data_IF_791826514713
#
_entry.id   IF_791826514713
#
_cell.length_a   1.000
_cell.length_b   1.000
_cell.length_c   1.000
_cell.angle_alpha   90.00
_cell.angle_beta   90.00
_cell.angle_gamma   90.00
#
_symmetry.space_group_name_H-M   'P 1'
#
loop_
_entity.id
_entity.type
_entity.pdbx_description
1 polymer ?
#
# COMPACT_ATOMS: atom_id res chain seq x y z
N UNK A 1 -17.34 3.46 -9.74
CA UNK A 1 -18.74 2.84 -9.32
C UNK A 1 -19.48 3.07 -11.02
N UNK A 2 -21.02 2.38 -10.78
CA UNK A 2 -21.87 2.81 -12.20
C UNK A 2 -22.21 4.17 -11.74
N UNK A 3 -22.50 4.54 -10.34
CA UNK A 3 -23.02 5.72 -9.94
C UNK A 3 -21.96 6.68 -10.13
N UNK A 4 -20.57 6.81 -9.60
CA UNK A 4 -19.37 7.48 -10.19
C UNK A 4 -19.84 7.96 -11.51
N UNK A 5 -20.25 7.28 -12.71
CA UNK A 5 -19.84 7.27 -13.71
C UNK A 5 -21.05 8.36 -14.75
N UNK A 6 -22.10 7.88 -14.08
CA UNK A 6 -23.69 8.88 -14.10
C UNK A 6 -23.34 10.09 -13.68
N UNK A 7 -22.95 10.05 -12.11
CA UNK A 7 -22.74 11.58 -12.06
C UNK A 7 -21.84 12.79 -12.84
N UNK A 8 -21.26 11.85 -13.77
CA UNK A 8 -19.67 12.91 -14.76
C UNK A 8 -20.44 13.39 -15.92
N UNK A 9 -21.43 12.93 -16.37
CA UNK A 9 -22.13 12.93 -17.36
C UNK A 9 -23.00 13.81 -17.56
N UNK A 10 -23.67 14.24 -16.58
CA UNK A 10 -24.93 14.81 -15.92
C UNK A 10 -25.02 16.40 -16.75
N UNK A 11 -24.94 16.55 -17.95
CA UNK A 11 -25.55 17.60 -18.59
C UNK A 11 -26.85 17.87 -18.83
N UNK A 12 -28.13 16.55 -18.65
CA UNK A 12 -29.36 16.45 -18.96
C UNK A 12 -30.09 17.03 -16.81
N UNK A 13 -30.95 17.60 -17.74
CA UNK A 13 -32.19 17.76 -16.02
C UNK A 13 -32.93 17.20 -15.55
N UNK A 14 -33.06 15.70 -15.65
CA UNK A 14 -32.63 14.28 -15.03
C UNK A 14 -32.56 13.90 -14.03
N UNK A 15 -33.42 14.28 -12.95
CA UNK A 15 -32.15 13.18 -11.72
C UNK A 15 -31.49 12.12 -11.72
N UNK A 16 -30.40 11.93 -11.27
CA UNK A 16 -29.19 11.18 -11.82
C UNK A 16 -29.70 9.29 -11.31
N UNK A 17 -30.18 9.88 -10.28
CA UNK A 17 -30.54 8.04 -9.47
C UNK A 17 -31.83 7.90 -10.15
N UNK A 18 -32.85 8.45 -11.22
CA UNK A 18 -33.57 7.66 -11.64
C UNK A 18 -33.08 7.34 -12.63
N UNK A 19 -32.17 7.63 -13.49
CA UNK A 19 -31.20 7.14 -14.91
C UNK A 19 -30.20 5.76 -14.66
N UNK A 20 -29.77 5.98 -13.17
CA UNK A 20 -29.03 4.73 -12.99
C UNK A 20 -30.10 3.15 -12.80
N UNK A 21 -31.26 3.87 -12.17
CA UNK A 21 -32.39 2.84 -11.74
C UNK A 21 -32.97 2.35 -12.72
N UNK A 22 -33.23 2.94 -13.73
CA UNK A 22 -33.76 2.53 -15.19
C UNK A 22 -32.54 1.37 -15.86
N UNK A 23 -30.77 1.71 -15.74
CA UNK A 23 -30.12 1.17 -16.23
C UNK A 23 -29.93 -0.34 -15.35
N UNK A 24 -30.01 -0.16 -14.12
CA UNK A 24 -29.97 -1.19 -13.20
C UNK A 24 -31.38 -2.51 -13.45
N UNK A 25 -32.64 -1.97 -13.67
CA UNK A 25 -33.39 -2.44 -14.21
C UNK A 25 -34.10 -3.28 -15.13
N UNK A 26 -32.93 -3.26 -15.95
CA UNK A 26 -32.35 -4.42 -17.07
C UNK A 26 -31.62 -5.22 -17.05
N UNK A 27 -31.07 -5.21 -16.10
CA UNK A 27 -29.98 -6.43 -15.33
C UNK A 27 -30.88 -7.41 -14.84
N UNK A 28 -31.22 -8.80 -15.02
CA UNK A 28 -31.12 -9.91 -14.26
C UNK A 28 -30.62 -9.96 -13.00
N UNK A 29 -29.77 -9.94 -13.34
CA UNK A 29 -28.56 -10.59 -12.09
C UNK A 29 -27.29 -9.13 -11.80
N UNK A 30 -27.42 -8.68 -10.40
CA UNK A 30 -26.17 -7.99 -10.09
C UNK A 30 -25.31 -8.45 -9.54
N UNK A 31 -24.05 -8.46 -9.58
CA UNK A 31 -22.97 -9.15 -9.19
C UNK A 31 -21.98 -7.35 -8.87
N UNK A 32 -21.91 -7.44 -7.71
CA UNK A 32 -20.83 -6.81 -7.42
C UNK A 32 -19.62 -6.64 -7.49
N UNK A 33 -18.57 -6.82 -7.92
CA UNK A 33 -17.08 -7.01 -8.12
C UNK A 33 -16.81 -6.24 -6.64
N UNK A 34 -16.84 -6.94 -5.82
CA UNK A 34 -16.04 -6.21 -4.36
C UNK A 34 -14.58 -6.82 -5.08
N UNK A 35 -13.92 -6.00 -5.31
CA UNK A 35 -12.42 -5.84 -5.26
C UNK A 35 -11.39 -6.88 -4.28
N UNK A 36 -10.98 -7.23 -4.95
CA UNK A 36 -9.93 -7.92 -3.55
C UNK A 36 -9.09 -7.26 -3.37
N UNK A 37 -8.75 -7.52 -1.73
CA UNK A 37 -7.84 -6.21 -1.26
C UNK A 37 -6.83 -6.30 -1.38
N UNK A 38 -6.14 -4.76 -2.19
CA UNK A 38 -5.00 -4.63 -2.29
C UNK A 38 -4.03 -5.36 -1.41
N UNK A 39 -3.86 -5.71 -0.25
CA UNK A 39 -3.02 -6.71 0.42
C UNK A 39 -3.28 -7.87 0.15
N UNK A 40 -4.05 -8.15 -0.22
CA UNK A 40 -3.96 -9.72 -0.89
C UNK A 40 -3.55 -9.71 -2.21
N UNK A 41 -3.67 -8.91 -2.59
CA UNK A 41 -3.29 -9.16 -4.55
C UNK A 41 -1.69 -9.08 -4.03
N UNK A 42 -1.07 -8.35 -3.64
CA UNK A 42 0.28 -7.60 -3.12
C UNK A 42 0.81 -9.11 -2.54
N UNK A 43 0.06 -9.50 -1.37
CA UNK A 43 0.53 -10.76 -1.09
C UNK A 43 1.12 -11.85 -1.77
N UNK A 44 -0.20 -11.94 -2.91
CA UNK A 44 -0.28 -13.35 -3.73
C UNK A 44 0.53 -13.06 -5.18
N UNK A 45 0.44 -12.02 -5.37
CA UNK A 45 1.49 -11.43 -6.53
C UNK A 45 2.79 -11.07 -6.33
N UNK A 46 3.19 -10.43 -5.39
CA UNK A 46 4.74 -9.99 -5.35
C UNK A 46 5.15 -10.47 -4.50
N UNK A 47 4.49 -11.22 -2.99
CA UNK A 47 5.24 -11.57 -1.96
C UNK A 47 5.18 -13.03 -1.48
N UNK A 48 4.34 -13.78 -2.41
CA UNK A 48 4.66 -15.46 -2.70
C UNK A 48 5.86 -15.89 -2.53
N UNK A 49 5.63 -16.86 -1.80
CA UNK A 49 7.20 -17.55 -1.62
C UNK A 49 6.87 -19.24 -2.03
N UNK A 50 8.38 -19.70 -2.11
CA UNK A 50 8.63 -21.05 -2.39
C UNK A 50 7.94 -21.59 -1.80
N UNK A 51 8.05 -23.24 -1.51
CA UNK A 51 7.42 -24.23 -0.37
C UNK A 51 9.02 -24.25 0.59
N UNK A 52 10.11 -24.18 -0.12
CA UNK A 52 11.23 -24.23 1.20
C UNK A 52 10.95 -22.86 1.71
N UNK A 53 11.02 -21.95 1.28
CA UNK A 53 11.05 -20.39 1.74
C UNK A 53 9.51 -20.50 2.97
N UNK A 54 8.64 -21.09 2.54
CA UNK A 54 7.36 -21.35 3.42
C UNK A 54 7.95 -21.70 4.59
N UNK A 55 8.42 -22.60 4.99
CA UNK A 55 8.67 -23.65 6.10
C UNK A 55 9.93 -23.28 6.37
N UNK A 56 11.00 -22.08 6.36
CA UNK A 56 11.82 -21.80 7.26
C UNK A 56 11.39 -20.31 7.58
N UNK A 57 10.56 -19.99 7.08
CA UNK A 57 10.15 -18.71 7.49
C UNK A 57 8.98 -18.94 8.72
N UNK A 58 8.13 -19.95 8.76
CA UNK A 58 7.36 -20.78 10.11
C UNK A 58 8.45 -21.03 10.67
N UNK A 59 9.43 -21.75 10.67
CA UNK A 59 10.27 -22.19 11.65
C UNK A 59 11.10 -20.64 12.60
N UNK A 60 11.39 -19.76 11.82
CA UNK A 60 12.02 -18.56 12.15
C UNK A 60 11.33 -18.20 13.12
N UNK A 61 9.79 -17.85 12.48
CA UNK A 61 8.54 -17.32 13.27
C UNK A 61 8.09 -18.10 14.71
N UNK A 62 8.23 -19.43 14.63
CA UNK A 62 8.40 -20.35 15.86
C UNK A 62 9.61 -19.78 17.09
N UNK A 63 10.43 -19.56 16.26
CA UNK A 63 12.11 -19.57 16.83
C UNK A 63 11.69 -18.36 18.10
N UNK A 64 11.63 -17.22 17.40
CA UNK A 64 12.03 -15.43 17.78
C UNK A 64 10.76 -15.07 17.60
N UNK A 65 8.94 -15.77 17.76
CA UNK A 65 7.91 -14.59 18.07
C UNK A 65 8.23 -13.97 19.29
N UNK A 66 8.52 -14.33 20.30
CA UNK A 66 8.93 -13.58 21.66
C UNK A 66 9.61 -12.18 21.15
N UNK A 67 10.45 -12.34 20.42
CA UNK A 67 11.06 -11.48 20.22
C UNK A 67 10.50 -10.21 19.29
N UNK A 68 9.51 -10.93 18.07
CA UNK A 68 9.20 -10.23 16.95
C UNK A 68 7.69 -9.36 17.91
N UNK A 69 7.33 -10.07 19.11
CA UNK A 69 6.17 -9.50 20.05
C UNK A 69 6.98 -8.25 20.33
N UNK A 70 8.11 -8.80 20.94
CA UNK A 70 8.82 -7.17 21.74
C UNK A 70 9.16 -6.18 21.07
N UNK A 71 9.38 -6.24 19.85
CA UNK A 71 10.17 -5.45 18.79
C UNK A 71 8.76 -4.41 18.16
N UNK A 72 7.77 -5.12 17.78
CA UNK A 72 6.43 -4.44 17.16
C UNK A 72 5.09 -4.43 18.35
N UNK A 73 6.03 -3.36 19.11
CA UNK A 73 4.88 -2.70 20.32
C UNK A 73 4.62 -1.68 19.73
N UNK A 74 3.23 -1.88 18.89
CA UNK A 74 2.43 -0.85 18.31
C UNK A 74 0.96 -0.57 18.81
N UNK A 75 1.03 0.79 18.92
CA UNK A 75 -0.72 1.16 18.94
C UNK A 75 -1.55 0.73 18.70
N UNK A 76 -2.69 -0.19 19.34
CA UNK A 76 -4.25 -1.15 19.03
C UNK A 76 -4.81 -0.85 17.37
N UNK A 77 -4.48 0.64 17.39
CA UNK A 77 -5.40 1.07 15.99
C UNK A 77 -4.34 0.20 14.48
N UNK A 78 -2.49 -0.24 14.95
CA UNK A 78 -1.61 -1.01 13.49
C UNK A 78 -2.10 -2.41 14.20
N UNK A 79 -1.78 -3.08 12.81
CA UNK A 79 -1.60 -4.55 12.85
C UNK A 79 -0.64 -4.88 12.86
N UNK A 80 0.30 -6.06 14.03
CA UNK A 80 1.00 -6.60 13.76
C UNK A 80 1.17 -8.34 13.16
N UNK A 81 2.11 -8.81 13.09
CA UNK A 81 1.80 -10.42 12.31
C UNK A 81 0.78 -11.19 13.62
N UNK A 82 -0.27 -11.47 13.41
CA UNK A 82 -1.18 -12.07 13.90
C UNK A 82 -0.57 -13.49 14.39
N UNK A 83 -0.64 -14.37 13.21
CA UNK A 83 0.14 -16.09 13.43
C UNK A 83 1.24 -16.22 12.29
N UNK A 84 1.26 -17.12 12.29
CA UNK A 84 2.65 -17.47 11.50
C UNK A 84 2.35 -17.62 10.00
N UNK A 85 0.88 -17.72 9.53
CA UNK A 85 0.64 -18.12 8.29
C UNK A 85 0.71 -16.31 7.87
N UNK A 86 -0.03 -15.75 8.53
CA UNK A 86 0.31 -14.18 8.36
C UNK A 86 1.52 -13.56 8.39
N UNK A 87 2.31 -14.10 9.27
CA UNK A 87 3.81 -14.08 9.08
C UNK A 87 4.62 -13.88 7.89
N UNK A 88 4.26 -15.01 7.53
CA UNK A 88 4.85 -16.19 6.16
C UNK A 88 4.57 -15.18 5.19
N UNK A 89 3.11 -14.69 5.15
CA UNK A 89 2.43 -13.98 3.92
C UNK A 89 3.02 -13.00 3.57
N UNK A 90 3.26 -12.19 4.92
CA UNK A 90 3.96 -10.59 4.72
C UNK A 90 5.72 -10.33 4.65
N UNK A 91 5.80 -11.40 5.06
CA UNK A 91 7.52 -11.04 5.18
C UNK A 91 7.98 -10.84 3.84
N UNK A 92 9.09 -9.74 3.59
CA UNK A 92 9.59 -9.27 4.75
C UNK A 92 8.55 -7.68 5.07
N UNK A 93 8.09 -7.37 4.92
CA UNK A 93 7.34 -6.13 5.18
C UNK A 93 6.35 -6.46 6.62
N UNK A 94 5.86 -5.77 7.47
CA UNK A 94 5.40 -6.14 8.55
C UNK A 94 3.40 -4.98 8.28
N UNK A 95 2.57 -5.45 8.68
CA UNK A 95 1.25 -5.62 8.10
C UNK A 95 0.70 -3.95 8.75
N UNK A 96 1.48 -3.51 9.46
CA UNK A 96 0.85 -2.25 9.93
C UNK A 96 1.26 -1.14 8.82
N UNK A 97 2.62 -1.22 7.84
CA UNK A 97 3.28 -0.86 6.86
C UNK A 97 2.22 -0.33 5.66
N UNK A 98 1.42 -1.53 5.44
CA UNK A 98 0.21 -1.14 4.65
C UNK A 98 -0.91 -0.17 5.01
N UNK A 99 -1.30 -0.56 6.22
CA UNK A 99 -1.92 0.20 6.96
C UNK A 99 -1.65 1.84 6.57
N UNK A 100 0.06 2.06 6.74
CA UNK A 100 0.74 3.60 7.29
C UNK A 100 0.61 3.83 5.61
N UNK A 101 1.12 3.13 4.79
CA UNK A 101 1.00 3.89 3.26
C UNK A 101 -0.04 4.04 2.43
N UNK A 102 -1.30 3.49 2.97
CA UNK A 102 -2.77 4.12 2.72
C UNK A 102 -3.35 5.09 3.38
N UNK A 103 -2.59 5.48 4.51
CA UNK A 103 -3.04 6.91 5.38
C UNK A 103 -2.21 7.99 4.76
N UNK A 104 -1.09 7.55 4.64
CA UNK A 104 0.13 8.90 3.89
C UNK A 104 -0.47 9.09 2.56
N UNK A 105 -0.85 7.93 1.43
CA UNK A 105 -1.76 8.35 0.08
C UNK A 105 -2.48 8.85 0.43
N UNK A 106 -3.80 8.82 1.60
CA UNK A 106 -4.96 9.19 1.73
C UNK A 106 -4.70 11.11 1.56
N UNK A 107 -3.76 11.08 2.51
CA UNK A 107 -3.52 12.27 2.97
C UNK A 107 -3.12 13.37 1.97
N UNK A 108 -2.14 12.49 0.78
CA UNK A 108 -1.89 13.19 -0.24
C UNK A 108 -2.79 13.68 -0.84
N UNK A 109 -3.52 12.76 -0.92
CA UNK A 109 -4.66 13.24 -1.89
C UNK A 109 -5.74 14.17 -1.57
N UNK A 110 -5.75 13.92 0.15
CA UNK A 110 -6.75 15.35 0.59
C UNK A 110 -5.65 16.80 0.54
N UNK A 111 -4.65 16.50 0.68
CA UNK A 111 -3.81 17.98 0.00
C UNK A 111 -3.72 18.60 -0.89
N UNK A 112 -3.78 17.19 -2.05
CA UNK A 112 -3.95 17.97 -3.42
C UNK A 112 -2.67 17.67 -4.08
N UNK A 113 -1.62 16.51 -3.21
CA UNK A 113 -0.35 16.58 -3.69
C UNK A 113 -0.27 15.31 -4.74
N UNK A 114 -1.44 14.69 -4.73
CA UNK A 114 -1.63 13.68 -5.93
C UNK A 114 -2.62 14.41 -7.17
N UNK A 115 -2.26 13.48 -8.52
CA UNK A 115 -2.80 14.38 -9.32
C UNK A 115 -4.49 12.88 -9.21
N UNK A 116 -5.93 13.72 -9.22
CA UNK A 116 -6.78 12.74 -9.17
C UNK A 116 -7.40 11.72 -10.55
N UNK A 117 -6.11 11.74 -11.76
CA UNK A 117 -6.11 10.67 -12.10
C UNK A 117 -5.34 9.70 -11.31
N UNK A 118 -4.96 9.52 -10.60
CA UNK A 118 -3.92 8.73 -9.81
C UNK A 118 -5.08 7.83 -8.96
N UNK A 119 -6.44 8.21 -8.86
CA UNK A 119 -7.37 7.34 -8.66
C UNK A 119 -7.26 5.79 -7.96
N UNK A 120 -6.60 5.39 -7.37
CA UNK A 120 -6.25 3.83 -7.19
C UNK A 120 -5.10 3.86 -6.24
N UNK A 121 -5.04 4.11 -4.88
CA UNK A 121 -4.63 3.73 -3.70
C UNK A 121 -4.23 2.53 -4.10
N UNK A 122 -4.99 1.72 -4.68
CA UNK A 122 -4.77 -0.16 -4.53
C UNK A 122 -3.41 -0.07 -5.78
N UNK A 123 -3.35 0.47 -6.42
CA UNK A 123 -2.03 0.59 -7.63
C UNK A 123 -1.00 0.70 -7.19
N UNK A 124 -1.51 2.00 -6.69
CA UNK A 124 0.02 2.89 -5.88
C UNK A 124 0.58 1.82 -5.00
N UNK A 125 -0.47 1.04 -3.86
CA UNK A 125 -0.15 0.14 -3.03
C UNK A 125 0.74 -1.20 -3.79
N UNK A 126 0.47 -1.52 -4.83
CA UNK A 126 0.89 -2.52 -5.22
C UNK A 126 2.24 -2.16 -5.78
N UNK A 127 2.29 -1.06 -6.56
CA UNK A 127 3.57 -0.82 -7.07
C UNK A 127 4.61 -0.04 -6.09
N UNK A 128 4.49 0.36 -5.41
CA UNK A 128 5.18 1.03 -4.27
C UNK A 128 5.97 -0.32 -3.40
N UNK A 129 5.08 -1.66 -3.05
CA UNK A 129 5.50 -2.57 -2.18
C UNK A 129 6.63 -3.28 -3.49
N UNK A 130 5.92 -3.64 -5.21
CA UNK A 130 7.07 -4.03 -5.90
C UNK A 130 8.48 -3.23 -6.39
N UNK A 131 7.99 -2.37 -5.98
CA UNK A 131 9.57 -1.24 -6.16
C UNK A 131 10.58 -1.45 -4.91
N UNK A 132 9.71 -1.25 -3.73
CA UNK A 132 11.17 -2.02 -2.56
C UNK A 132 10.87 -3.14 -2.24
N UNK A 133 9.81 -4.21 -2.76
CA UNK A 133 10.68 -5.68 -3.27
C UNK A 133 11.64 -5.94 -3.68
N UNK A 134 11.70 -5.01 -4.84
CA UNK A 134 12.82 -5.45 -5.59
C UNK A 134 14.26 -4.54 -5.70
N UNK A 135 13.92 -3.72 -5.03
CA UNK A 135 15.10 -2.80 -4.33
C UNK A 135 16.06 -3.68 -3.23
N UNK A 136 15.24 -4.13 -2.50
CA UNK A 136 15.39 -5.39 -1.30
C UNK A 136 15.65 -6.47 -1.63
N UNK A 137 16.16 -6.71 -2.68
CA UNK A 137 15.94 -7.99 -3.07
C UNK A 137 17.17 -9.28 -2.30
N UNK A 138 18.29 -8.27 -2.13
CA UNK A 138 19.01 -9.03 -1.82
C UNK A 138 19.60 -8.88 -0.16
N UNK A 139 18.84 -9.13 0.69
CA UNK A 139 18.71 -8.41 2.00
C UNK A 139 18.52 -9.66 2.39
N UNK A 140 19.14 -9.66 3.80
CA UNK A 140 19.52 -11.40 4.31
C UNK A 140 18.10 -12.01 5.08
N UNK A 141 17.67 -13.18 5.35
CA UNK A 141 16.69 -13.46 5.44
C UNK A 141 16.60 -13.49 7.14
N UNK A 142 16.12 -12.30 7.50
CA UNK A 142 15.40 -11.95 9.31
C UNK A 142 15.64 -10.57 9.48
N UNK A 143 15.92 -9.92 7.93
CA UNK A 143 15.67 -8.73 7.63
C UNK A 143 14.47 -8.51 7.68
N UNK A 144 14.33 -7.08 8.13
CA UNK A 144 12.71 -6.51 8.00
C UNK A 144 13.08 -5.57 6.92
N UNK A 145 11.62 -5.17 6.12
CA UNK A 145 12.02 -3.81 5.67
C UNK A 145 11.48 -2.64 6.22
N UNK A 146 12.62 -1.43 7.01
CA UNK A 146 12.06 -0.69 7.42
C UNK A 146 11.08 0.83 6.83
N UNK A 147 10.42 1.60 7.34
CA UNK A 147 9.75 2.22 6.87
C UNK A 147 10.45 3.42 6.04
N UNK A 148 10.85 3.62 5.92
CA UNK A 148 11.82 4.47 5.65
C UNK A 148 11.92 4.40 4.07
N UNK A 149 11.90 3.29 3.78
CA UNK A 149 12.38 2.80 2.52
C UNK A 149 11.19 3.07 1.52
N UNK A 150 10.12 3.14 2.03
CA UNK A 150 8.96 3.48 1.26
C UNK A 150 8.53 4.92 1.08
N UNK A 151 9.63 5.93 1.69
CA UNK A 151 8.96 7.59 1.06
C UNK A 151 9.71 7.88 0.51
N UNK A 152 10.88 6.94 -0.60
CA UNK A 152 10.87 7.34 -1.90
C UNK A 152 10.22 6.79 -2.99
N UNK A 153 9.63 5.57 -2.86
CA UNK A 153 8.68 5.07 -3.70
C UNK A 153 7.26 5.68 -3.60
N UNK A 154 6.94 6.06 -2.41
CA UNK A 154 5.43 7.03 -2.39
C UNK A 154 5.56 8.30 -2.94
N UNK A 155 6.89 8.62 -2.99
CA UNK A 155 6.84 10.10 -3.58
C UNK A 155 7.32 10.08 -5.28
N UNK A 156 8.40 9.62 -5.68
CA UNK A 156 8.32 9.47 -6.89
C UNK A 156 7.62 9.34 -8.03
N UNK A 157 6.50 8.33 -7.30
CA UNK A 157 5.21 8.35 -8.06
C UNK A 157 4.02 8.91 -7.95
N UNK A 158 3.71 9.78 -6.80
CA UNK A 158 2.32 10.41 -6.65
C UNK A 158 2.32 11.90 -6.86
N UNK A 159 3.66 12.87 -6.65
CA UNK A 159 3.65 14.23 -6.39
C UNK A 159 3.51 14.66 -7.45
N UNK A 160 2.51 15.81 -7.62
CA UNK A 160 2.77 17.15 -8.51
C UNK A 160 3.91 17.97 -8.44
N UNK A 161 4.66 18.37 -9.34
CA UNK A 161 5.73 19.63 -8.92
C UNK A 161 6.11 20.67 -7.41
N UNK A 162 5.31 20.63 -6.82
CA UNK A 162 5.09 21.44 -5.63
C UNK A 162 5.54 20.76 -5.14
N UNK A 163 5.25 19.43 -4.62
CA UNK A 163 5.96 18.16 -3.68
C UNK A 163 6.94 17.46 -4.17
N UNK A 164 7.48 17.35 -5.49
CA UNK A 164 8.48 17.37 -5.94
C UNK A 164 9.29 17.99 -5.59
N UNK A 165 9.52 19.35 -5.70
CA UNK A 165 10.61 20.11 -4.81
C UNK A 165 10.46 20.09 -3.87
N UNK A 166 9.61 20.08 -2.43
CA UNK A 166 9.91 19.86 -1.21
C UNK A 166 10.21 18.52 -0.51
N UNK A 167 10.39 17.55 -1.53
CA UNK A 167 11.16 16.66 -1.67
C UNK A 167 12.52 16.45 -1.96
N UNK A 168 12.61 17.06 -3.30
CA UNK A 168 14.22 17.47 -3.53
C UNK A 168 15.29 18.12 -2.58
N UNK A 169 14.14 18.75 -1.75
CA UNK A 169 14.64 19.96 -0.50
C UNK A 169 15.69 19.25 0.52
N UNK A 170 14.39 18.25 0.83
CA UNK A 170 14.73 17.26 1.90
C UNK A 170 15.36 16.26 1.43
N UNK A 171 15.85 15.52 0.63
CA UNK A 171 16.73 15.03 0.29
C UNK A 171 18.47 15.55 0.35
N UNK A 172 18.41 16.74 -0.68
CA UNK A 172 19.70 17.92 -0.38
C UNK A 172 19.60 17.47 0.90
N UNK A 173 18.83 18.10 1.84
CA UNK A 173 19.27 18.61 3.27
C UNK A 173 20.06 17.46 4.11
N UNK A 174 19.26 16.15 3.67
CA UNK A 174 19.45 14.56 4.37
C UNK A 174 21.40 14.96 3.74
N UNK A 175 21.43 14.28 2.51
CA UNK A 175 22.75 14.60 2.09
C UNK A 175 23.96 15.43 3.21
N UNK A 176 23.39 16.47 2.80
CA UNK A 176 24.52 17.06 4.08
C UNK A 176 24.28 16.87 5.14
N UNK A 177 23.77 16.38 5.72
CA UNK A 177 23.64 15.73 7.30
C UNK A 177 24.63 14.77 7.40
N UNK A 178 24.15 13.93 6.22
CA UNK A 178 25.06 12.48 6.30
C UNK A 178 26.59 12.64 5.94
N UNK A 179 27.00 13.60 5.06
CA UNK A 179 28.07 14.04 4.81
C UNK A 179 28.83 14.60 5.97
N UNK A 180 28.29 15.71 6.70
CA UNK A 180 28.62 16.00 8.26
C UNK A 180 29.05 15.08 9.40
N UNK A 181 28.42 13.67 8.65
CA UNK A 181 28.49 12.46 9.97
C UNK A 181 29.90 11.32 9.32
N UNK A 182 30.47 11.88 8.51
CA UNK A 182 31.59 10.58 7.75
C UNK A 182 33.29 11.88 8.44
#
# INVERSE_FOLDING_TARGET
TLEEVVSHVGGSTTNPEDEVGKILGRFEVRASLQGTSPEYITQKRILDKKGEAEVMLADMYAKDKAKLDAQFVLPSTYKTYRDKDNFVAYYPFVPYQFQLIKKVLDSFETMNYVDKQVKGNERSLINITYSIARETQDMEVGEFIPFDKFFGAMVQGSMQHLGQRAFENARQALDVIEDEKK
#
